data_IF_263251922149
#
_entry.id   IF_263251922149
#
_cell.length_a   1.000
_cell.length_b   1.000
_cell.length_c   1.000
_cell.angle_alpha   90.00
_cell.angle_beta   90.00
_cell.angle_gamma   90.00
#
_symmetry.space_group_name_H-M   'P 1'
#
loop_
_entity.id
_entity.type
_entity.pdbx_description
1 polymer ?
#
# COMPACT_ATOMS: atom_id res chain seq x y z
N UNK A 1 20.40 6.82 -31.27
CA UNK A 1 19.88 6.51 -30.36
C UNK A 1 18.70 6.08 -30.29
N UNK A 2 17.63 4.99 -30.22
CA UNK A 2 16.65 4.55 -29.97
C UNK A 2 15.86 4.92 -28.88
N UNK A 3 15.30 6.17 -28.27
CA UNK A 3 14.63 6.20 -27.44
C UNK A 3 14.03 4.94 -26.94
N UNK A 4 14.69 4.37 -26.26
CA UNK A 4 13.73 3.09 -25.32
C UNK A 4 12.65 3.39 -24.61
N UNK A 5 11.44 4.05 -24.92
CA UNK A 5 10.58 4.52 -23.92
C UNK A 5 10.21 3.12 -23.08
N UNK A 6 9.78 2.70 -21.92
CA UNK A 6 9.53 1.92 -21.37
C UNK A 6 8.25 2.03 -21.22
N UNK A 7 7.31 3.12 -21.44
CA UNK A 7 6.00 3.66 -21.35
C UNK A 7 5.31 2.21 -22.11
N UNK A 8 4.05 1.93 -21.58
CA UNK A 8 2.96 1.43 -22.32
C UNK A 8 1.71 1.46 -22.73
N UNK A 9 1.19 2.02 -23.67
CA UNK A 9 -0.10 1.92 -23.86
C UNK A 9 -1.28 1.03 -23.76
N UNK A 10 -1.62 1.07 -22.74
CA UNK A 10 -2.71 0.00 -22.32
C UNK A 10 -4.21 0.18 -23.02
N UNK A 11 -4.49 0.91 -23.91
CA UNK A 11 -5.02 1.30 -24.58
C UNK A 11 -5.88 0.54 -26.25
N UNK A 12 -4.30 -0.49 -26.24
CA UNK A 12 -4.53 -1.38 -27.37
C UNK A 12 -4.11 -2.87 -26.69
N UNK A 13 -4.41 -3.69 -27.35
CA UNK A 13 -4.30 -5.09 -27.26
C UNK A 13 -4.81 -5.91 -26.56
N UNK A 14 -4.18 -6.94 -25.64
CA UNK A 14 -4.97 -7.85 -25.03
C UNK A 14 -5.13 -7.01 -24.29
N UNK A 15 -6.01 -6.98 -23.17
CA UNK A 15 -6.79 -6.56 -21.92
C UNK A 15 -5.77 -7.26 -20.86
N UNK A 16 -6.02 -8.86 -21.05
CA UNK A 16 -5.69 -9.86 -19.79
C UNK A 16 -3.84 -9.73 -19.82
N UNK A 17 -3.10 -9.75 -21.24
CA UNK A 17 -2.09 -9.83 -21.28
C UNK A 17 -1.23 -8.46 -20.69
N UNK A 18 -1.99 -7.27 -21.05
CA UNK A 18 -1.23 -5.78 -20.05
C UNK A 18 -1.43 -6.13 -18.76
N UNK A 19 -2.32 -6.33 -17.97
CA UNK A 19 -2.97 -6.73 -16.18
C UNK A 19 -1.63 -7.42 -16.09
N UNK A 20 -1.89 -8.97 -16.56
CA UNK A 20 -0.46 -9.69 -15.91
C UNK A 20 0.80 -8.98 -16.37
N UNK A 21 1.06 -8.75 -17.30
CA UNK A 21 2.56 -8.44 -17.40
C UNK A 21 2.80 -7.23 -16.80
N UNK A 22 1.57 -6.13 -16.89
CA UNK A 22 1.67 -5.17 -15.53
C UNK A 22 2.16 -5.46 -13.97
N UNK A 23 1.30 -6.29 -13.44
CA UNK A 23 1.01 -6.68 -12.46
C UNK A 23 2.60 -7.51 -11.75
N UNK A 24 3.18 -8.29 -12.85
CA UNK A 24 4.15 -9.43 -12.21
C UNK A 24 5.91 -8.36 -11.31
N UNK A 25 5.85 -7.49 -12.20
CA UNK A 25 6.72 -6.23 -12.01
C UNK A 25 6.87 -5.72 -9.94
N UNK A 26 5.39 -5.54 -10.44
CA UNK A 26 4.80 -4.61 -9.17
C UNK A 26 4.52 -5.77 -8.30
N UNK A 27 4.43 -6.91 -7.96
CA UNK A 27 4.66 -7.58 -7.49
C UNK A 27 5.84 -8.48 -6.48
N UNK A 28 6.82 -8.60 -7.62
CA UNK A 28 7.76 -8.63 -7.44
C UNK A 28 8.28 -7.51 -6.33
N UNK A 29 8.15 -6.18 -6.87
CA UNK A 29 8.59 -4.92 -6.37
C UNK A 29 8.02 -5.30 -4.67
N UNK A 30 6.66 -5.54 -4.33
CA UNK A 30 5.98 -5.57 -3.26
C UNK A 30 6.61 -6.54 -2.39
N UNK A 31 7.08 -7.87 -3.09
CA UNK A 31 7.82 -8.79 -2.36
C UNK A 31 9.10 -8.65 -1.80
N UNK A 32 10.13 -7.93 -2.56
CA UNK A 32 11.32 -7.44 -2.18
C UNK A 32 10.93 -6.22 -1.15
N UNK A 33 10.10 -5.76 -0.89
CA UNK A 33 9.54 -4.20 -0.05
C UNK A 33 9.14 -5.03 1.02
N UNK A 34 8.63 -6.43 0.90
CA UNK A 34 8.41 -7.31 2.29
C UNK A 34 9.53 -8.09 2.75
N UNK A 35 10.81 -8.45 2.10
CA UNK A 35 11.60 -9.37 3.04
C UNK A 35 12.96 -7.80 3.25
N UNK A 36 12.65 -6.71 2.24
CA UNK A 36 13.67 -5.52 2.53
C UNK A 36 13.34 -4.91 4.88
N UNK A 37 12.15 -4.79 4.61
CA UNK A 37 11.03 -5.22 6.54
C UNK A 37 11.74 -5.78 6.85
N UNK A 38 11.67 -7.51 6.69
CA UNK A 38 12.50 -8.00 7.48
C UNK A 38 13.68 -8.05 7.63
N UNK A 39 14.76 -7.64 6.77
CA UNK A 39 15.94 -7.39 6.92
C UNK A 39 16.24 -6.69 8.17
N UNK A 40 15.42 -5.19 7.56
CA UNK A 40 15.82 -3.84 8.64
C UNK A 40 15.48 -4.13 10.14
N UNK A 41 14.42 -4.55 10.15
CA UNK A 41 13.93 -5.61 11.66
C UNK A 41 15.09 -6.54 12.45
N UNK A 42 15.43 -7.34 11.62
CA UNK A 42 16.26 -8.08 12.14
C UNK A 42 18.00 -7.53 12.10
N UNK A 43 18.24 -6.54 11.40
CA UNK A 43 19.39 -5.99 11.77
C UNK A 43 19.26 -5.42 12.97
N UNK A 44 18.65 -4.24 13.26
CA UNK A 44 17.59 -3.82 14.73
C UNK A 44 17.79 -4.88 15.96
N UNK A 45 16.93 -5.90 15.77
CA UNK A 45 16.93 -7.04 16.88
C UNK A 45 18.08 -7.41 17.03
N UNK A 46 19.03 -8.11 16.03
CA UNK A 46 20.50 -8.76 16.31
C UNK A 46 21.58 -7.57 17.15
N UNK A 47 21.69 -6.72 16.26
CA UNK A 47 22.76 -5.72 16.89
C UNK A 47 22.26 -4.54 17.32
N UNK A 48 20.84 -4.18 18.37
CA UNK A 48 20.76 -2.96 18.96
C UNK A 48 20.13 -3.75 20.05
N UNK A 49 19.43 -5.33 19.92
CA UNK A 49 18.59 -5.46 21.08
C UNK A 49 16.92 -5.31 21.06
N UNK A 50 16.36 -6.41 22.02
CA UNK A 50 14.87 -6.14 22.55
C UNK A 50 14.49 -5.17 22.74
N UNK A 51 14.88 -3.96 23.03
CA UNK A 51 14.92 -2.66 23.73
C UNK A 51 14.48 -1.73 22.54
N UNK A 52 15.24 -1.49 21.71
CA UNK A 52 15.34 -0.80 20.24
C UNK A 52 14.14 -1.00 19.43
N UNK A 53 14.44 -2.74 19.42
CA UNK A 53 13.00 -3.55 18.11
C UNK A 53 11.65 -2.98 18.71
N UNK A 54 11.37 -3.26 20.00
CA UNK A 54 10.72 -2.84 21.30
C UNK A 54 9.94 -1.20 20.38
N UNK A 55 10.88 -0.57 20.66
CA UNK A 55 11.00 1.07 20.36
C UNK A 55 10.80 1.50 19.05
N UNK A 56 11.14 0.77 17.76
CA UNK A 56 10.93 0.56 16.66
C UNK A 56 9.65 -0.04 16.12
N UNK A 57 9.26 -0.86 16.89
CA UNK A 57 7.76 -1.49 16.67
C UNK A 57 6.61 -0.81 17.44
N UNK A 58 6.95 0.24 18.28
CA UNK A 58 5.59 0.94 19.04
C UNK A 58 5.86 2.66 17.99
N UNK A 59 6.79 2.58 17.35
CA UNK A 59 6.55 3.85 16.24
C UNK A 59 6.08 3.31 15.39
N UNK A 60 5.64 2.05 14.59
CA UNK A 60 5.59 1.99 13.25
C UNK A 60 4.09 2.11 12.70
N UNK A 61 3.18 2.11 13.48
CA UNK A 61 1.64 2.22 13.26
C UNK A 61 1.82 3.71 13.26
N UNK A 62 2.48 4.45 13.45
CA UNK A 62 1.97 5.93 13.60
C UNK A 62 3.06 6.90 12.54
N UNK A 63 3.85 6.35 12.45
CA UNK A 63 4.67 6.11 11.10
C UNK A 63 4.09 6.04 9.98
N UNK A 64 3.66 5.08 9.70
CA UNK A 64 2.65 4.23 8.53
C UNK A 64 1.52 5.43 8.10
N UNK A 65 0.58 5.71 9.74
CA UNK A 65 -0.17 6.31 9.65
C UNK A 65 0.13 7.82 8.66
N UNK A 66 1.32 8.44 8.36
CA UNK A 66 1.92 9.70 8.61
C UNK A 66 2.18 9.25 7.06
N UNK A 67 2.48 7.98 6.90
CA UNK A 67 2.87 7.65 5.16
C UNK A 67 1.45 7.24 4.29
N UNK A 68 0.88 7.05 5.02
CA UNK A 68 -0.84 6.32 3.95
C UNK A 68 -1.18 7.51 3.80
N UNK A 69 -0.90 9.29 3.97
CA UNK A 69 -1.21 10.26 3.79
C UNK A 69 -0.68 11.07 2.69
N UNK A 70 0.44 10.59 2.35
CA UNK A 70 1.52 10.71 1.20
C UNK A 70 1.53 9.94 -0.28
N UNK A 71 1.49 8.57 0.64
CA UNK A 71 0.89 7.40 -0.41
C UNK A 71 -0.55 7.50 -1.39
N UNK A 72 -1.47 8.05 -0.36
CA UNK A 72 -2.97 8.35 -1.11
C UNK A 72 -3.13 9.52 -1.81
N UNK A 73 -1.99 10.40 -2.10
CA UNK A 73 -1.79 11.36 -2.37
C UNK A 73 -1.19 11.34 -3.83
N UNK A 74 -0.29 10.36 -3.81
CA UNK A 74 0.50 9.98 -4.85
C UNK A 74 0.00 8.98 -5.98
N UNK A 75 -1.23 7.94 -5.27
CA UNK A 75 -2.12 7.36 -5.96
C UNK A 75 -2.86 8.51 -6.62
N UNK A 76 -3.87 9.19 -5.72
CA UNK A 76 -4.13 10.05 -6.81
C UNK A 76 -3.70 11.01 -7.94
N UNK A 77 -2.33 11.32 -7.72
CA UNK A 77 -1.93 11.68 -8.84
C UNK A 77 -1.84 10.97 -10.46
N UNK A 78 -0.88 9.94 -9.95
CA UNK A 78 -0.94 8.91 -11.09
C UNK A 78 -2.21 8.69 -11.29
N UNK A 79 -3.36 8.90 -11.07
CA UNK A 79 -4.64 8.32 -11.51
C UNK A 79 -4.99 9.46 -12.83
N UNK A 80 -4.80 10.51 -11.63
CA UNK A 80 -5.03 11.98 -12.99
C UNK A 80 -4.12 11.57 -14.44
N UNK A 81 -2.59 11.61 -14.03
CA UNK A 81 -1.52 11.25 -14.89
C UNK A 81 -2.19 10.65 -15.90
N UNK A 82 -2.67 8.84 -15.33
CA UNK A 82 -2.72 8.14 -16.32
C UNK A 82 -3.98 8.23 -17.13
N UNK A 83 -5.26 9.18 -16.46
CA UNK A 83 -6.35 9.56 -17.57
C UNK A 83 -6.14 10.53 -18.82
N UNK A 84 -4.52 11.40 -18.25
CA UNK A 84 -4.32 12.62 -19.37
C UNK A 84 -3.24 11.59 -20.72
N UNK A 85 -2.62 10.71 -20.03
CA UNK A 85 -1.62 9.45 -21.15
C UNK A 85 -2.74 9.21 -21.56
N UNK A 86 -3.69 8.44 -20.93
CA UNK A 86 -4.51 7.81 -22.14
C UNK A 86 -5.19 8.43 -23.09
N UNK A 87 -5.90 9.59 -22.99
CA UNK A 87 -6.51 11.18 -23.54
C UNK A 87 -5.72 11.34 -24.53
N UNK A 88 -4.58 11.09 -24.55
CA UNK A 88 -2.94 11.86 -25.38
C UNK A 88 -3.49 13.38 -25.33
N UNK A 89 -3.56 13.86 -24.20
CA UNK A 89 -3.39 14.98 -23.94
C UNK A 89 -2.01 16.03 -23.04
N UNK A 90 -1.47 16.07 -23.95
CA UNK A 90 0.01 15.89 -23.66
C UNK A 90 0.40 17.42 -22.54
N UNK A 91 -0.36 18.42 -22.75
CA UNK A 91 -0.35 19.85 -21.91
C UNK A 91 -0.66 19.42 -20.94
N UNK A 92 -1.54 19.12 -20.46
CA UNK A 92 -2.51 18.74 -19.48
C UNK A 92 -1.69 17.56 -18.32
N UNK A 93 -1.08 16.31 -19.10
CA UNK A 93 -0.08 15.31 -18.82
C UNK A 93 1.03 16.02 -18.03
N UNK A 94 1.93 16.87 -18.10
CA UNK A 94 3.03 17.90 -18.27
C UNK A 94 2.41 18.47 -16.64
N UNK A 95 1.00 19.21 -16.81
CA UNK A 95 1.12 20.48 -15.76
C UNK A 95 0.36 19.69 -15.05
N UNK A 96 -0.47 18.03 -15.04
CA UNK A 96 -0.61 17.27 -13.91
C UNK A 96 0.43 16.92 -12.70
N UNK A 97 1.64 16.57 -13.75
CA UNK A 97 2.92 15.94 -13.09
C UNK A 97 3.57 17.16 -12.63
N UNK A 98 3.28 18.76 -12.54
CA UNK A 98 4.01 19.36 -11.72
C UNK A 98 3.43 19.62 -11.01
N UNK A 99 2.08 19.93 -10.57
CA UNK A 99 1.25 20.39 -9.93
C UNK A 99 0.89 19.23 -8.61
N UNK A 100 0.80 18.05 -9.31
CA UNK A 100 1.11 16.81 -8.53
C UNK A 100 2.52 16.74 -7.61
N UNK A 101 3.36 17.17 -8.07
CA UNK A 101 4.15 17.19 -7.59
C UNK A 101 4.52 18.32 -6.37
N UNK A 102 4.15 19.52 -6.87
CA UNK A 102 3.77 20.73 -5.57
C UNK A 102 3.09 20.32 -5.11
N UNK A 103 1.64 19.63 -4.96
CA UNK A 103 1.19 19.06 -4.15
C UNK A 103 1.81 18.41 -2.94
N UNK A 104 2.41 17.42 -3.54
CA UNK A 104 2.81 15.67 -2.69
C UNK A 104 4.36 16.62 -1.86
N UNK A 105 5.09 17.69 -2.08
CA UNK A 105 5.86 18.45 -1.57
C UNK A 105 5.38 19.62 -0.47
N UNK A 106 4.18 20.07 -0.96
CA UNK A 106 3.69 20.85 0.56
C UNK A 106 3.16 20.09 1.39
N UNK A 107 2.24 19.13 1.05
CA UNK A 107 1.73 17.99 2.11
C UNK A 107 3.06 17.24 2.88
N UNK A 108 4.13 16.61 2.14
CA UNK A 108 5.00 15.88 2.64
C UNK A 108 6.01 17.30 3.94
N UNK A 109 6.17 18.70 3.60
CA UNK A 109 6.41 19.53 4.27
C UNK A 109 5.53 19.57 5.48
N UNK A 110 4.19 19.95 5.55
CA UNK A 110 3.06 20.39 6.65
C UNK A 110 3.38 18.44 7.08
N UNK A 111 3.34 17.96 6.74
CA UNK A 111 3.33 16.78 7.78
C UNK A 111 4.13 16.59 8.34
N UNK A 112 5.90 16.91 8.13
CA UNK A 112 7.01 16.94 8.39
C UNK A 112 6.75 17.75 9.76
N UNK A 113 6.79 19.21 9.57
CA UNK A 113 6.47 20.24 10.87
C UNK A 113 5.53 19.65 11.77
N UNK A 114 4.36 19.08 11.16
CA UNK A 114 3.09 18.70 12.39
C UNK A 114 4.04 17.20 13.26
N UNK A 115 4.41 16.04 12.01
CA UNK A 115 4.62 14.67 13.19
C UNK A 115 6.30 15.04 13.77
N UNK A 116 6.99 15.91 13.49
CA UNK A 116 8.33 15.97 14.11
C UNK A 116 7.95 16.53 15.60
N UNK A 117 7.44 17.35 15.67
CA UNK A 117 7.48 17.88 17.35
C UNK A 117 6.14 17.08 17.87
N UNK A 118 5.50 16.58 17.46
CA UNK A 118 4.23 15.84 17.83
C UNK A 118 4.92 14.79 18.36
N UNK A 119 6.03 13.99 18.14
CA UNK A 119 6.39 12.25 18.54
C UNK A 119 6.50 12.11 19.62
N UNK A 120 6.75 13.20 20.55
CA UNK A 120 7.06 12.64 22.05
C UNK A 120 5.16 12.42 22.54
N UNK A 121 4.46 13.51 22.43
CA UNK A 121 3.42 13.70 22.88
C UNK A 121 2.88 12.54 22.15
N UNK A 122 2.46 12.07 20.83
CA UNK A 122 1.72 10.59 20.94
C UNK A 122 2.15 9.69 21.51
N UNK A 123 3.28 9.71 21.88
CA UNK A 123 4.55 7.93 22.47
C UNK A 123 3.44 8.34 23.62
N UNK A 124 3.39 9.50 24.30
CA UNK A 124 3.10 9.43 25.53
C UNK A 124 1.74 9.02 26.01
N UNK A 125 0.79 9.96 24.78
CA UNK A 125 -0.64 9.44 24.32
C UNK A 125 -0.95 7.88 24.54
N UNK A 126 -0.11 7.10 23.81
CA UNK A 126 -0.10 5.72 23.74
C UNK A 126 0.53 4.76 24.60
N UNK A 127 0.76 5.97 25.53
CA UNK A 127 1.42 5.16 26.80
C UNK A 127 2.43 4.06 26.38
N UNK A 128 3.54 4.66 25.85
CA UNK A 128 5.12 3.88 25.43
C UNK A 128 5.52 3.94 26.79
N UNK A 129 6.07 2.74 27.38
CA UNK A 129 6.84 2.69 28.39
C UNK A 129 8.10 3.71 28.84
N UNK A 130 8.42 4.29 29.79
CA UNK A 130 9.40 5.54 29.68
C UNK A 130 10.86 5.11 29.45
N UNK A 131 11.29 3.76 29.84
CA UNK A 131 12.47 3.15 29.19
C UNK A 131 12.37 3.41 27.73
N UNK A 132 11.47 3.20 27.24
CA UNK A 132 11.41 3.18 25.55
C UNK A 132 11.44 4.57 25.04
N UNK A 133 10.34 5.49 25.46
CA UNK A 133 10.12 6.42 24.82
C UNK A 133 11.57 7.52 24.40
N UNK A 134 13.03 7.70 24.54
CA UNK A 134 13.68 8.39 24.45
C UNK A 134 14.16 7.77 23.00
N UNK A 135 14.40 6.57 22.56
CA UNK A 135 14.65 5.98 21.35
C UNK A 135 13.64 6.10 20.49
N UNK A 136 12.37 5.63 20.86
CA UNK A 136 11.04 5.56 20.06
C UNK A 136 10.91 7.01 19.24
N UNK A 137 11.04 8.12 20.40
CA UNK A 137 10.83 9.71 19.85
C UNK A 137 12.10 9.51 18.68
N UNK A 138 13.42 9.58 18.99
CA UNK A 138 14.58 9.33 17.69
C UNK A 138 14.24 8.98 16.47
N UNK A 139 14.05 7.74 16.61
CA UNK A 139 13.65 6.80 15.50
C UNK A 139 12.58 7.96 15.01
N UNK A 140 11.46 8.14 15.32
CA UNK A 140 9.78 8.31 15.05
C UNK A 140 10.43 9.94 14.24
N UNK A 141 10.94 10.92 15.22
CA UNK A 141 11.42 12.78 14.75
C UNK A 141 12.47 11.87 13.47
N UNK A 142 12.93 11.05 12.91
CA UNK A 142 13.70 10.82 12.03
C UNK A 142 13.11 10.48 10.58
N UNK A 143 12.36 9.43 11.43
CA UNK A 143 11.54 8.59 10.34
C UNK A 143 10.36 9.56 9.66
N UNK A 144 10.17 10.45 10.80
CA UNK A 144 8.77 12.07 10.16
C UNK A 144 9.33 13.10 9.23
N UNK A 145 10.90 13.14 9.76
CA UNK A 145 11.46 13.81 8.90
C UNK A 145 11.78 13.89 7.74
N UNK A 146 11.97 12.22 7.54
CA UNK A 146 11.95 11.84 6.05
C UNK A 146 10.82 11.47 5.47
N UNK A 147 9.60 12.14 5.66
CA UNK A 147 8.60 12.17 4.98
C UNK A 147 8.36 12.41 3.72
N UNK A 148 9.13 13.76 3.57
CA UNK A 148 9.41 13.99 1.64
C UNK A 148 10.18 13.50 1.34
N UNK A 149 10.78 12.84 1.70
CA UNK A 149 11.69 11.66 0.56
C UNK A 149 10.86 10.79 0.61
N UNK A 150 9.94 9.99 1.28
CA UNK A 150 8.78 8.82 1.19
C UNK A 150 7.61 9.58 0.28
N UNK A 151 7.41 10.67 0.28
CA UNK A 151 6.14 11.53 -0.47
C UNK A 151 6.67 10.99 -1.94
N UNK A 152 8.27 11.97 -2.17
CA UNK A 152 8.73 11.89 -3.78
C UNK A 152 9.07 10.65 -3.93
N UNK A 153 9.49 9.76 -3.75
CA UNK A 153 9.73 8.59 -4.03
C UNK A 153 8.09 7.98 -4.50
N UNK A 154 7.50 7.67 -3.90
CA UNK A 154 5.57 7.24 -3.86
C UNK A 154 5.31 8.16 -5.08
N UNK A 155 5.28 9.45 -5.14
CA UNK A 155 5.10 10.44 -6.09
C UNK A 155 5.07 9.62 -7.47
N UNK A 156 6.49 10.22 -7.77
CA UNK A 156 7.78 9.51 -8.90
C UNK A 156 7.25 8.07 -9.42
N UNK A 157 7.12 6.99 -8.33
CA UNK A 157 6.54 5.68 -8.74
C UNK A 157 4.91 5.60 -9.50
N UNK A 158 4.38 6.36 -8.58
CA UNK A 158 3.07 6.67 -8.87
C UNK A 158 2.52 7.42 -10.65
N UNK A 159 3.59 8.57 -11.29
CA UNK A 159 3.50 8.94 -12.30
C UNK A 159 4.20 7.22 -13.20
N UNK A 160 5.47 6.61 -12.78
CA UNK A 160 5.93 5.96 -14.14
C UNK A 160 4.75 4.94 -14.20
N UNK A 161 4.17 4.29 -13.12
CA UNK A 161 3.20 3.41 -13.31
C UNK A 161 1.97 4.04 -14.43
N UNK A 162 1.55 5.54 -13.72
CA UNK A 162 0.55 5.86 -14.55
C UNK A 162 1.00 5.96 -15.79
N UNK A 163 2.30 6.15 -16.59
CA UNK A 163 2.59 6.12 -17.94
C UNK A 163 2.85 4.84 -18.15
N UNK A 164 2.39 3.40 -17.77
CA UNK A 164 2.63 2.25 -17.42
C UNK A 164 4.51 1.69 -18.10
N UNK A 165 4.87 2.04 -17.14
CA UNK A 165 6.22 1.62 -16.31
C UNK A 165 6.36 1.02 -15.26
N UNK A 166 5.95 -0.31 -15.04
CA UNK A 166 5.97 -0.60 -13.60
C UNK A 166 7.10 -1.68 -13.47
N UNK A 167 8.63 -1.59 -14.39
CA UNK A 167 10.07 -2.30 -14.39
C UNK A 167 10.94 -1.28 -14.20
N UNK A 168 10.72 -0.10 -14.13
CA UNK A 168 11.68 1.10 -13.56
C UNK A 168 11.25 1.15 -12.28
N UNK A 169 10.02 1.52 -11.56
CA UNK A 169 10.20 1.45 -10.38
C UNK A 169 11.07 0.20 -9.67
N UNK A 170 10.61 -0.96 -10.05
CA UNK A 170 11.10 -2.35 -9.46
C UNK A 170 12.72 -2.42 -9.43
N UNK A 171 13.51 -1.47 -10.45
CA UNK A 171 14.45 -1.62 -10.34
C UNK A 171 15.43 -0.48 -9.08
N UNK A 172 14.83 0.44 -9.32
CA UNK A 172 14.94 1.25 -8.03
C UNK A 172 14.60 0.86 -7.17
N UNK A 173 13.44 0.11 -6.31
CA UNK A 173 13.34 -0.37 -5.11
C UNK A 173 14.28 -1.37 -5.22
N UNK A 174 15.05 -2.51 -6.22
CA UNK A 174 15.70 -3.51 -5.80
C UNK A 174 17.30 -2.79 -5.59
N UNK A 175 17.62 -1.42 -6.16
CA UNK A 175 18.34 -1.43 -5.72
C UNK A 175 18.65 -0.29 -4.08
N UNK A 176 17.65 0.11 -4.01
CA UNK A 176 17.42 0.83 -2.91
C UNK A 176 17.29 -0.10 -1.57
N UNK A 177 17.00 -1.41 -1.88
CA UNK A 177 16.61 -2.52 -0.81
C UNK A 177 17.88 -3.18 -0.44
N UNK A 178 19.12 -3.05 -1.39
CA UNK A 178 20.44 -3.52 -1.23
C UNK A 178 20.98 -2.52 -0.59
N UNK A 179 20.74 -1.14 -1.05
CA UNK A 179 21.47 0.35 -0.21
C UNK A 179 20.99 0.65 1.12
N UNK A 180 19.68 -0.13 1.49
CA UNK A 180 19.77 0.13 2.76
C UNK A 180 20.20 -0.99 3.78
N UNK A 181 19.93 -2.15 3.34
CA UNK A 181 20.48 -2.95 3.96
C UNK A 181 22.44 -2.71 4.29
N UNK A 182 23.14 -2.34 3.40
CA UNK A 182 23.79 -1.99 3.53
C UNK A 182 24.27 -0.55 4.48
N UNK A 183 23.79 0.70 4.04
CA UNK A 183 23.74 1.15 5.17
C UNK A 183 23.27 1.30 6.58
N UNK A 184 22.19 0.13 7.30
CA UNK A 184 21.95 -0.78 7.92
C UNK A 184 23.15 -0.78 9.01
N UNK A 185 23.53 -1.95 8.04
CA UNK A 185 25.34 -2.29 8.96
C UNK A 185 26.23 -1.86 9.04
N UNK A 186 26.26 -0.37 7.60
CA UNK A 186 27.52 0.52 8.10
C UNK A 186 26.92 1.72 9.12
N UNK A 187 25.85 1.98 9.46
CA UNK A 187 25.22 2.99 10.32
C UNK A 187 25.13 2.04 11.85
N UNK A 188 24.46 1.47 11.71
CA UNK A 188 24.51 0.31 13.16
C UNK A 188 25.52 -0.11 13.83
N UNK A 189 26.64 -0.94 12.49
CA UNK A 189 27.52 -2.11 13.21
C UNK A 189 28.78 -1.12 13.16
N UNK A 190 29.02 -0.42 12.29
CA UNK A 190 30.51 -0.10 12.18
C UNK A 190 30.42 1.34 12.40
N UNK A 191 29.12 2.30 12.41
CA UNK A 191 29.33 3.61 13.04
C UNK A 191 28.59 3.80 14.40
N UNK A 192 27.89 2.77 14.89
CA UNK A 192 27.42 2.51 16.18
C UNK A 192 26.41 3.61 16.55
N UNK A 193 25.39 4.25 15.48
CA UNK A 193 24.93 5.25 16.04
C UNK A 193 23.05 4.76 16.73
N UNK A 194 23.29 3.37 16.91
CA UNK A 194 22.15 3.14 17.48
C UNK A 194 20.92 2.92 16.33
N UNK A 195 19.38 3.16 17.00
CA UNK A 195 18.76 3.13 16.58
C UNK A 195 18.50 4.37 15.46
N UNK A 196 19.25 5.22 15.75
CA UNK A 196 18.91 6.98 14.93
C UNK A 196 19.22 6.35 13.37
N UNK A 197 20.83 5.37 13.53
CA UNK A 197 21.42 4.55 12.42
C UNK A 197 20.38 3.96 11.67
N UNK A 198 19.83 2.88 11.90
CA UNK A 198 18.70 2.53 11.12
C UNK A 198 17.48 3.24 10.17
N UNK A 199 17.12 4.39 11.14
CA UNK A 199 16.10 5.55 10.62
C UNK A 199 16.62 6.33 9.59
N UNK A 200 17.94 6.67 10.15
CA UNK A 200 18.78 7.32 8.72
C UNK A 200 19.04 6.62 7.52
N UNK A 201 19.42 5.44 7.43
CA UNK A 201 19.44 4.39 6.45
C UNK A 201 18.94 4.28 6.09
N UNK A 202 17.16 4.15 6.34
CA UNK A 202 15.51 4.35 5.81
C UNK A 202 15.66 5.28 5.04
N UNK A 203 15.61 6.46 5.63
CA UNK A 203 15.33 7.69 5.27
C UNK A 203 16.28 8.44 3.90
N UNK A 204 17.61 7.99 3.89
CA UNK A 204 18.43 8.33 3.24
C UNK A 204 18.16 7.15 1.86
N UNK A 205 18.21 6.38 1.74
CA UNK A 205 17.82 4.96 0.73
C UNK A 205 16.51 5.90 0.09
N UNK A 206 15.34 6.17 1.20
CA UNK A 206 14.32 6.55 0.23
C UNK A 206 14.62 7.90 -0.63
N UNK A 207 15.65 8.69 0.02
CA UNK A 207 15.70 10.28 -0.50
C UNK A 207 16.53 9.75 -1.76
N UNK A 208 17.71 8.99 -2.20
CA UNK A 208 18.34 8.27 -2.75
C UNK A 208 17.53 8.19 -4.28
N UNK A 209 17.11 7.22 -3.57
CA UNK A 209 15.68 6.62 -4.56
C UNK A 209 14.98 7.33 -4.92
N UNK A 210 14.40 8.13 -4.59
CA UNK A 210 13.72 9.07 -5.17
C UNK A 210 14.66 9.93 -6.00
N UNK A 211 15.35 10.77 -5.65
CA UNK A 211 15.98 11.86 -6.75
C UNK A 211 16.85 10.97 -8.02
N UNK A 212 16.85 9.65 -7.84
CA UNK A 212 17.83 8.91 -8.88
C UNK A 212 17.01 8.33 -9.90
N UNK A 213 15.24 7.99 -9.22
CA UNK A 213 14.08 7.81 -9.96
C UNK A 213 13.95 9.26 -10.84
N UNK A 214 13.76 10.19 -9.76
CA UNK A 214 13.20 11.43 -10.72
C UNK A 214 14.37 11.87 -11.71
N UNK A 215 15.29 12.03 -11.49
CA UNK A 215 16.07 12.29 -12.42
C UNK A 215 16.39 11.42 -13.85
N UNK A 216 16.66 10.12 -13.59
CA UNK A 216 16.21 8.46 -14.79
C UNK A 216 14.97 8.97 -15.37
N UNK A 217 13.49 9.66 -14.98
CA UNK A 217 12.15 9.90 -15.33
C UNK A 217 12.29 10.67 -16.30
N UNK A 218 12.84 11.87 -16.14
CA UNK A 218 12.98 13.14 -16.70
C UNK A 218 13.74 12.89 -17.78
N UNK A 219 15.01 12.63 -17.33
CA UNK A 219 16.31 12.16 -18.47
C UNK A 219 15.75 11.46 -20.04
N UNK A 220 14.67 10.03 -19.70
CA UNK A 220 14.36 8.91 -20.18
C UNK A 220 12.65 9.03 -21.05
N UNK A 221 11.90 9.80 -20.18
CA UNK A 221 10.66 10.24 -20.63
C UNK A 221 10.57 10.95 -21.09
N UNK A 222 10.18 11.06 -22.71
CA UNK A 222 9.71 12.12 -23.60
C UNK A 222 8.46 12.88 -23.23
N UNK A 223 7.40 11.99 -22.59
CA UNK A 223 6.32 12.50 -22.35
C UNK A 223 6.13 13.88 -21.52
N UNK A 224 6.92 13.01 -20.13
CA UNK A 224 7.27 13.92 -18.87
C UNK A 224 7.89 15.31 -19.38
N UNK A 225 8.93 15.49 -20.29
CA UNK A 225 9.70 16.25 -20.18
C UNK A 225 9.04 17.86 -20.12
N UNK A 226 9.33 18.42 -19.16
CA UNK A 226 8.95 19.57 -18.52
C UNK A 226 9.41 20.85 -19.44
N UNK A 227 8.71 21.61 -19.63
CA UNK A 227 9.22 23.04 -20.69
C UNK A 227 8.71 24.01 -19.65
N UNK A 228 9.56 25.52 -19.93
CA UNK A 228 9.11 26.75 -18.58
C UNK A 228 7.84 27.06 -18.80
N UNK A 229 6.95 26.50 -19.59
CA UNK A 229 5.77 26.90 -19.69
C UNK A 229 4.71 26.19 -18.64
N UNK A 230 5.45 24.90 -18.52
CA UNK A 230 4.96 23.87 -17.70
C UNK A 230 4.83 24.11 -16.17
N UNK A 231 5.79 25.21 -15.95
CA UNK A 231 6.23 25.37 -14.42
C UNK A 231 5.32 26.46 -13.99
N UNK A 232 4.39 26.12 -13.73
CA UNK A 232 3.07 27.13 -12.80
C UNK A 232 2.29 26.36 -12.26
N UNK A 233 1.98 27.29 -11.31
CA UNK A 233 1.34 26.74 -10.44
C UNK A 233 0.08 26.92 -10.46
N UNK A 234 -1.37 25.60 -10.67
CA UNK A 234 -2.41 25.57 -11.11
C UNK A 234 -3.52 25.14 -10.20
N UNK A 235 -4.59 26.11 -9.74
CA UNK A 235 -5.11 25.91 -8.64
C UNK A 235 -6.03 24.99 -8.62
N UNK A 236 -6.65 24.56 -9.85
CA UNK A 236 -7.46 23.62 -10.35
C UNK A 236 -6.79 22.32 -10.33
N UNK A 237 -5.90 22.35 -11.03
CA UNK A 237 -5.14 21.30 -10.97
C UNK A 237 -4.54 20.38 -9.59
N UNK A 238 -3.89 21.73 -8.99
CA UNK A 238 -3.90 21.10 -7.50
C UNK A 238 -5.08 20.70 -6.59
N UNK A 239 -6.46 21.31 -6.98
CA UNK A 239 -7.28 21.35 -6.37
C UNK A 239 -7.77 19.56 -6.83
N UNK A 240 -7.63 18.87 -8.13
CA UNK A 240 -8.33 18.05 -8.37
C UNK A 240 -7.00 16.67 -7.88
N UNK A 241 -5.82 17.30 -7.85
CA UNK A 241 -4.51 15.88 -7.01
C UNK A 241 -5.52 15.95 -5.30
N UNK A 242 -5.88 17.02 -4.60
CA UNK A 242 -6.12 16.70 -3.33
C UNK A 242 -7.21 15.82 -3.30
N UNK A 243 -8.27 16.49 -4.07
CA UNK A 243 -9.77 15.68 -3.88
C UNK A 243 -9.53 14.06 -4.69
N UNK A 244 -8.91 14.01 -5.40
CA UNK A 244 -8.76 12.35 -5.74
C UNK A 244 -7.32 11.65 -4.80
N UNK A 245 -6.92 12.38 -4.14
CA UNK A 245 -5.59 11.57 -3.33
C UNK A 245 -6.03 11.60 -2.00
N UNK A 246 -7.01 12.29 -1.26
CA UNK A 246 -7.07 12.54 -0.02
C UNK A 246 -8.15 11.23 0.72
N UNK A 247 -9.02 11.09 -0.07
CA UNK A 247 -10.22 10.26 0.04
C UNK A 247 -9.72 8.89 0.36
N UNK A 248 -8.59 8.72 -0.84
CA UNK A 248 -7.50 7.40 -0.79
C UNK A 248 -6.84 7.22 0.55
N UNK A 249 -5.98 8.52 1.02
CA UNK A 249 -5.49 8.39 2.18
C UNK A 249 -6.38 8.06 3.29
N UNK A 250 -7.06 8.77 3.31
CA UNK A 250 -8.15 8.57 4.78
C UNK A 250 -8.52 7.16 4.42
N UNK A 251 -8.57 6.42 3.53
CA UNK A 251 -9.45 4.97 3.56
C UNK A 251 -8.63 4.45 3.67
N UNK A 252 -7.34 3.99 3.49
CA UNK A 252 -5.95 3.69 4.36
C UNK A 252 -5.60 3.61 5.35
N UNK A 253 -5.67 5.06 6.12
CA UNK A 253 -5.92 5.42 7.52
C UNK A 253 -7.29 4.51 8.15
N UNK A 254 -8.46 4.58 8.03
CA UNK A 254 -9.42 3.79 8.66
C UNK A 254 -9.04 2.39 8.15
N UNK A 255 -8.54 1.49 7.16
CA UNK A 255 -8.61 0.50 7.03
C UNK A 255 -7.26 -0.24 8.71
N UNK A 256 -6.17 0.75 8.59
CA UNK A 256 -5.27 0.18 9.85
C UNK A 256 -5.91 0.82 11.08
N UNK A 257 -6.82 1.87 11.07
CA UNK A 257 -7.52 1.78 12.68
C UNK A 257 -8.37 0.52 12.75
N UNK A 258 -9.43 -0.14 11.99
CA UNK A 258 -10.04 -1.28 11.56
C UNK A 258 -9.13 -2.59 12.27
N UNK A 259 -7.92 -2.45 12.06
CA UNK A 259 -7.01 -3.39 12.08
C UNK A 259 -6.46 -3.55 13.45
N UNK A 260 -5.77 -2.44 13.84
CA UNK A 260 -5.34 -2.34 15.20
C UNK A 260 -6.94 -2.71 16.18
N UNK A 261 -7.92 -2.17 16.01
CA UNK A 261 -9.29 -2.51 16.86
C UNK A 261 -9.59 -3.73 17.02
N UNK A 262 -9.33 -5.27 15.87
CA UNK A 262 -9.34 -6.22 15.50
C UNK A 262 -8.28 -6.61 16.40
N UNK A 263 -6.75 -6.46 16.70
CA UNK A 263 -5.89 -6.84 17.64
C UNK A 263 -6.06 -6.66 19.16
N UNK A 264 -6.96 -5.38 19.50
CA UNK A 264 -7.05 -5.42 20.83
C UNK A 264 -8.57 -6.50 21.40
N UNK A 265 -9.15 -6.41 20.17
CA UNK A 265 -10.11 -7.74 20.75
C UNK A 265 -9.22 -9.40 20.84
N UNK A 266 -8.59 -9.85 19.72
CA UNK A 266 -7.56 -10.68 20.08
C UNK A 266 -6.33 -11.20 20.76
N UNK A 267 -6.17 -9.53 21.49
CA UNK A 267 -5.60 -9.66 22.96
C UNK A 267 -6.26 -10.17 23.92
N UNK A 268 -7.25 -10.21 24.10
CA UNK A 268 -8.64 -10.64 25.22
C UNK A 268 -8.48 -12.23 24.70
N UNK A 269 -7.95 -12.64 24.27
CA UNK A 269 -8.37 -14.48 24.40
C UNK A 269 -7.17 -15.18 24.82
N UNK A 270 -6.27 -14.60 25.63
CA UNK A 270 -5.16 -15.33 25.73
C UNK A 270 -3.75 -14.91 24.90
N UNK A 271 -2.28 -15.55 25.97
CA UNK A 271 -1.37 -15.74 24.37
C UNK A 271 -1.43 -16.85 23.05
N UNK A 272 -1.82 -17.66 23.38
CA UNK A 272 -2.16 -19.14 22.80
C UNK A 272 -2.44 -17.99 20.97
N UNK A 273 -3.92 -17.29 21.39
CA UNK A 273 -4.68 -16.94 20.05
C UNK A 273 -3.99 -15.99 19.38
N UNK A 274 -3.28 -15.13 20.39
CA UNK A 274 -2.52 -14.09 19.87
C UNK A 274 -1.35 -14.60 18.98
N UNK A 275 -0.54 -15.36 19.55
CA UNK A 275 0.54 -15.96 18.80
C UNK A 275 0.07 -16.47 17.44
N UNK A 276 -1.49 -17.12 17.33
CA UNK A 276 -2.05 -18.09 16.57
C UNK A 276 -2.05 -16.87 14.92
N UNK A 277 -3.13 -16.07 15.84
CA UNK A 277 -3.55 -14.64 14.82
C UNK A 277 -2.17 -13.95 14.38
N UNK A 278 -1.21 -13.52 15.27
CA UNK A 278 0.52 -13.36 14.13
C UNK A 278 0.63 -14.00 14.02
N UNK A 279 0.49 -14.85 13.56
CA UNK A 279 1.19 -16.27 12.55
C UNK A 279 0.63 -15.93 11.62
N UNK A 280 -1.17 -16.51 11.28
CA UNK A 280 -1.60 -16.08 10.39
C UNK A 280 -1.71 -14.58 9.29
N UNK A 281 -1.52 -13.36 10.09
CA UNK A 281 -1.14 -12.02 10.04
C UNK A 281 -0.34 -12.02 8.70
N UNK A 282 1.05 -12.74 9.52
CA UNK A 282 1.96 -12.38 8.60
C UNK A 282 1.77 -13.66 7.58
N UNK A 283 1.62 -14.50 6.76
CA UNK A 283 1.08 -15.47 6.12
C UNK A 283 0.38 -14.28 5.35
N UNK A 284 -0.53 -14.58 5.95
CA UNK A 284 -1.79 -13.36 5.12
C UNK A 284 -1.34 -11.68 4.27
N UNK A 285 -0.42 -11.19 4.71
CA UNK A 285 0.37 -9.96 4.29
C UNK A 285 1.27 -10.22 3.04
N UNK A 286 1.94 -11.76 3.07
CA UNK A 286 2.46 -12.04 1.94
C UNK A 286 1.50 -12.34 0.63
N UNK A 287 0.30 -13.29 0.95
CA UNK A 287 -0.85 -13.49 0.26
C UNK A 287 -1.61 -12.33 -0.05
N UNK A 288 -1.67 -11.32 0.89
CA UNK A 288 -1.98 -9.83 -0.59
C UNK A 288 -1.16 -9.35 -1.50
N UNK A 289 -0.54 -9.62 -1.58
CA UNK A 289 0.76 -8.94 -2.39
C UNK A 289 0.01 -8.91 -4.00
N UNK A 290 0.02 -10.30 -4.46
CA UNK A 290 -0.76 -10.59 -5.74
C UNK A 290 -1.56 -9.80 -6.21
N UNK A 291 -2.94 -9.53 -5.09
CA UNK A 291 -4.36 -8.77 -4.78
C UNK A 291 -3.97 -7.06 -5.04
N UNK A 292 -3.22 -6.71 -4.43
CA UNK A 292 -2.38 -5.27 -4.02
C UNK A 292 -1.71 -4.84 -5.32
N UNK A 293 -1.38 -5.89 -6.08
CA UNK A 293 -0.75 -5.57 -7.58
C UNK A 293 -1.41 -5.61 -8.23
N UNK A 294 -2.42 -6.52 -8.20
CA UNK A 294 -3.58 -6.16 -9.85
C UNK A 294 -4.54 -4.82 -9.08
N UNK A 295 -4.70 -4.30 -7.94
CA UNK A 295 -5.17 -3.46 -7.69
C UNK A 295 -4.47 -2.32 -8.38
N UNK A 296 -3.37 -2.32 -8.31
CA UNK A 296 -2.38 -1.07 -8.91
C UNK A 296 -2.24 -1.62 -10.75
N UNK A 297 -2.83 -2.48 -10.76
CA UNK A 297 -2.43 -2.61 -12.50
C UNK A 297 -3.83 -2.26 -13.22
N UNK A 298 -4.89 -2.68 -12.69
CA UNK A 298 -5.83 -2.54 -12.69
C UNK A 298 -6.67 -0.90 -12.93
N UNK A 299 -6.08 0.15 -11.72
CA UNK A 299 -6.04 1.33 -11.73
C UNK A 299 -5.30 1.77 -12.85
N UNK A 300 -3.90 1.75 -12.99
CA UNK A 300 -3.70 2.54 -14.49
C UNK A 300 -3.96 1.97 -15.42
N UNK A 301 -4.78 0.68 -15.40
CA UNK A 301 -5.38 0.36 -16.80
C UNK A 301 -6.67 1.00 -17.46
N UNK A 302 -7.57 1.07 -16.03
CA UNK A 302 -8.61 1.86 -16.24
C UNK A 302 -8.34 3.41 -16.11
N UNK A 303 -7.44 3.74 -15.98
CA UNK A 303 -7.08 4.98 -15.80
C UNK A 303 -6.75 5.51 -17.63
N UNK A 304 -6.17 5.02 -18.13
CA UNK A 304 -5.57 5.05 -19.45
C UNK A 304 -6.75 4.85 -20.45
N UNK A 305 -7.35 3.52 -20.35
CA UNK A 305 -8.77 3.02 -21.19
C UNK A 305 -9.43 4.65 -20.69
N UNK A 306 -9.95 4.58 -19.61
CA UNK A 306 -11.30 5.80 -19.51
C UNK A 306 -11.11 6.97 -19.78
N UNK A 307 -9.48 7.49 -19.98
CA UNK A 307 -8.81 8.77 -20.05
C UNK A 307 -9.19 8.82 -22.30
N UNK A 308 -9.17 7.89 -22.52
CA UNK A 308 -9.43 7.64 -24.11
C UNK A 308 -10.78 7.06 -24.36
N UNK A 309 -11.71 7.22 -23.74
CA UNK A 309 -12.97 7.10 -24.09
C UNK A 309 -13.24 5.26 -23.99
N UNK A 310 -12.20 4.95 -23.73
CA UNK A 310 -12.66 2.82 -23.78
C UNK A 310 -13.24 2.29 -22.73
N UNK A 311 -14.43 2.93 -22.41
CA UNK A 311 -15.05 2.25 -21.36
C UNK A 311 -15.23 0.68 -21.42
N UNK A 312 -16.16 0.21 -21.86
CA UNK A 312 -16.23 -0.96 -22.63
C UNK A 312 -14.71 -1.74 -22.12
N UNK A 313 -13.87 -1.21 -22.52
CA UNK A 313 -12.67 -1.89 -22.55
C UNK A 313 -12.06 -1.92 -21.40
N UNK A 314 -11.98 -0.61 -20.65
CA UNK A 314 -12.04 -0.96 -19.30
C UNK A 314 -12.66 -1.93 -18.23
N UNK A 315 -13.95 -2.44 -18.71
CA UNK A 315 -14.82 -3.40 -17.77
C UNK A 315 -14.19 -4.53 -18.13
N UNK A 316 -13.83 -4.86 -19.43
CA UNK A 316 -13.34 -6.14 -19.66
C UNK A 316 -11.84 -6.30 -18.96
N UNK A 317 -11.37 -5.81 -18.72
CA UNK A 317 -9.74 -5.41 -18.10
C UNK A 317 -10.40 -5.69 -16.34
N UNK A 318 -11.10 -5.11 -15.69
CA UNK A 318 -12.06 -5.23 -14.71
C UNK A 318 -12.10 -7.16 -14.69
N UNK A 319 -12.90 -7.41 -15.74
CA UNK A 319 -13.23 -8.93 -15.56
C UNK A 319 -12.34 -9.88 -15.69
N UNK A 320 -11.23 -9.25 -16.45
CA UNK A 320 -9.90 -10.13 -16.75
C UNK A 320 -9.30 -10.25 -15.33
N UNK A 321 -8.75 -9.31 -14.26
CA UNK A 321 -8.64 -8.93 -13.16
C UNK A 321 -9.52 -9.82 -11.90
N UNK A 322 -10.11 -10.09 -12.04
CA UNK A 322 -11.34 -10.70 -11.15
C UNK A 322 -11.24 -12.48 -11.37
N UNK A 323 -11.27 -12.60 -12.35
CA UNK A 323 -10.91 -13.90 -13.03
C UNK A 323 -9.63 -14.84 -12.98
N UNK A 324 -8.45 -13.54 -13.33
CA UNK A 324 -7.00 -13.87 -12.22
C UNK A 324 -7.18 -13.78 -10.74
N UNK A 325 -7.89 -12.98 -10.31
CA UNK A 325 -7.66 -12.99 -8.61
C UNK A 325 -8.64 -14.18 -7.76
N UNK A 326 -9.70 -15.31 -8.72
CA UNK A 326 -10.42 -15.61 -8.23
C UNK A 326 -9.30 -17.56 -8.29
N UNK A 327 -9.00 -17.12 -9.83
CA UNK A 327 -8.09 -18.57 -9.71
C UNK A 327 -7.12 -18.48 -8.73
N UNK A 328 -6.21 -17.39 -8.66
CA UNK A 328 -5.23 -17.20 -7.06
C UNK A 328 -5.72 -17.30 -5.77
N UNK A 329 -6.93 -17.07 -5.60
CA UNK A 329 -7.67 -17.50 -4.64
C UNK A 329 -8.30 -18.87 -4.12
N UNK A 330 -8.45 -19.75 -5.63
CA UNK A 330 -8.68 -21.18 -5.50
C UNK A 330 -7.40 -21.75 -5.00
N UNK A 331 -6.34 -21.55 -5.69
CA UNK A 331 -5.15 -22.01 -5.86
C UNK A 331 -4.59 -22.04 -4.42
N UNK A 332 -4.28 -20.51 -3.47
CA UNK A 332 -4.43 -20.37 -2.30
C UNK A 332 -5.08 -21.15 -1.39
N UNK A 333 -6.48 -21.30 -1.57
CA UNK A 333 -7.00 -22.05 -0.72
C UNK A 333 -7.04 -23.24 -0.46
N UNK A 334 -6.17 -24.64 -1.63
CA UNK A 334 -5.84 -25.48 -2.13
C UNK A 334 -4.78 -26.02 -1.16
N UNK A 335 -3.75 -24.98 -1.32
CA UNK A 335 -2.32 -25.05 -0.77
C UNK A 335 -2.85 -24.81 0.87
N UNK A 336 -3.42 -24.05 1.40
CA UNK A 336 -3.38 -23.93 3.01
C UNK A 336 -4.59 -25.15 3.62
N UNK A 337 -5.19 -25.78 2.72
CA UNK A 337 -5.57 -26.73 2.90
C UNK A 337 -4.92 -28.12 3.20
N UNK A 338 -4.08 -27.94 2.05
CA UNK A 338 -3.41 -29.50 1.95
C UNK A 338 -1.90 -29.13 3.03
N UNK A 339 -1.56 -27.68 2.73
CA UNK A 339 -0.17 -27.49 3.55
C UNK A 339 -0.49 -26.57 4.89
N UNK A 340 -1.74 -26.26 5.19
CA UNK A 340 -1.32 -25.08 5.92
C UNK A 340 -0.87 -25.25 7.12
N UNK A 341 -0.33 -25.90 7.84
CA UNK A 341 -0.04 -26.77 9.00
C UNK A 341 1.76 -26.32 8.84
N UNK A 342 2.32 -27.37 7.49
CA UNK A 342 3.55 -27.44 7.29
C UNK A 342 4.41 -25.86 7.59
N UNK A 343 3.28 -24.68 6.53
CA UNK A 343 3.72 -23.33 6.00
C UNK A 343 3.74 -22.39 7.61
N UNK A 344 2.72 -22.97 8.80
CA UNK A 344 2.35 -22.37 10.10
C UNK A 344 3.98 -22.96 11.12
N UNK A 345 3.85 -24.47 10.71
CA UNK A 345 5.31 -24.61 11.53
C UNK A 345 6.70 -23.80 11.22
N UNK A 346 6.81 -23.21 10.30
CA UNK A 346 8.09 -22.61 9.90
C UNK A 346 7.64 -21.37 11.00
N UNK A 347 6.99 -20.84 11.34
CA UNK A 347 6.93 -19.67 12.13
C UNK A 347 6.73 -19.78 13.51
N UNK A 348 6.17 -21.37 14.12
CA UNK A 348 6.07 -21.56 15.26
C UNK A 348 6.29 -22.73 15.44
N UNK A 349 6.85 -23.42 16.90
CA UNK A 349 6.88 -24.51 17.42
C UNK A 349 5.79 -25.42 17.89
N UNK A 350 5.09 -24.14 18.71
CA UNK A 350 3.62 -24.65 19.52
C UNK A 350 2.71 -25.45 18.50
N UNK A 351 2.20 -26.80 19.05
CA UNK A 351 1.77 -27.83 18.32
C UNK A 351 0.03 -26.99 18.30
N UNK A 352 -0.45 -26.34 19.56
CA UNK A 352 -1.84 -25.81 19.73
C UNK A 352 -1.59 -24.81 18.79
N UNK A 353 -0.97 -23.75 18.83
CA UNK A 353 -0.52 -22.65 17.66
C UNK A 353 -0.55 -22.95 16.47
N UNK A 354 0.03 -23.78 16.10
CA UNK A 354 0.43 -24.43 14.43
C UNK A 354 -1.30 -24.91 13.86
N UNK A 355 -1.94 -25.52 14.85
CA UNK A 355 -3.66 -26.25 14.32
C UNK A 355 -3.94 -25.25 14.19
N UNK A 356 -4.30 -23.89 15.28
CA UNK A 356 -5.27 -22.73 15.62
C UNK A 356 -4.86 -22.13 13.86
N UNK A 357 -3.61 -21.59 14.10
CA UNK A 357 -3.56 -20.67 12.87
C UNK A 357 -3.59 -21.81 11.29
N UNK A 358 -3.31 -23.00 11.14
CA UNK A 358 -3.29 -23.72 10.16
C UNK A 358 -4.87 -23.36 9.37
N UNK A 359 -5.62 -23.68 10.64
CA UNK A 359 -7.84 -23.56 10.21
C UNK A 359 -8.18 -22.17 10.52
N UNK A 360 -7.62 -21.13 11.18
CA UNK A 360 -7.55 -19.88 10.76
C UNK A 360 -7.16 -19.52 9.21
N UNK A 361 -6.37 -20.06 8.54
CA UNK A 361 -5.86 -19.53 7.02
C UNK A 361 -6.77 -20.32 5.96
N UNK A 362 -7.22 -21.51 6.37
CA UNK A 362 -8.06 -22.23 5.87
C UNK A 362 -9.38 -20.69 5.94
N UNK A 363 -10.29 -20.45 7.08
CA UNK A 363 -11.27 -20.15 7.08
C UNK A 363 -10.76 -18.58 6.26
N UNK A 364 -9.81 -18.64 6.35
CA UNK A 364 -9.59 -16.73 5.39
C UNK A 364 -9.38 -17.12 4.51
N UNK A 365 -9.12 -17.86 3.60
CA UNK A 365 -8.55 -18.61 2.01
C UNK A 365 -10.16 -18.93 1.26
N UNK A 366 -10.97 -19.06 2.32
CA UNK A 366 -12.41 -19.61 1.71
C UNK A 366 -12.95 -17.99 1.34
N UNK A 367 -12.41 -16.80 1.85
CA UNK A 367 -12.99 -15.73 1.34
C UNK A 367 -12.11 -14.75 0.37
N UNK A 368 -10.92 -15.33 0.17
CA UNK A 368 -9.89 -14.63 -0.33
C UNK A 368 -10.65 -14.13 -1.87
N UNK A 369 -11.49 -15.33 -2.86
CA UNK A 369 -12.48 -14.54 -3.98
C UNK A 369 -12.44 -13.17 -3.83
N UNK A 370 -13.38 -12.73 -2.70
CA UNK A 370 -14.14 -11.88 -1.90
C UNK A 370 -12.85 -10.64 -1.74
N UNK A 371 -11.88 -10.85 -1.59
CA UNK A 371 -10.38 -9.53 -1.39
C UNK A 371 -9.98 -9.48 -2.76
N UNK A 372 -10.00 -10.51 -3.42
CA UNK A 372 -9.98 -10.26 -5.01
C UNK A 372 -10.46 -9.19 -5.54
N UNK A 373 -11.81 -9.17 -5.43
CA UNK A 373 -12.76 -8.92 -6.07
C UNK A 373 -13.15 -6.85 -5.06
N UNK A 374 -12.76 -7.18 -4.22
CA UNK A 374 -12.62 -5.68 -3.69
C UNK A 374 -11.40 -5.51 -3.61
N UNK A 375 -9.88 -5.55 -4.30
CA UNK A 375 -8.44 -5.05 -4.51
C UNK A 375 -9.01 -4.41 -6.26
N UNK A 376 -9.74 -5.54 -6.54
CA UNK A 376 -9.71 -5.29 -8.32
C UNK A 376 -10.84 -4.46 -8.79
N UNK A 377 -11.91 -4.18 -7.82
CA UNK A 377 -12.86 -3.49 -8.11
C UNK A 377 -12.53 -1.97 -7.72
N UNK A 378 -11.93 -2.15 -6.75
CA UNK A 378 -11.34 -0.85 -6.15
C UNK A 378 -10.18 -0.09 -6.58
N UNK A 379 -9.42 -1.09 -7.34
CA UNK A 379 -8.74 -0.43 -8.53
C UNK A 379 -9.66 0.40 -9.46
N UNK A 380 -10.39 -0.53 -10.01
CA UNK A 380 -11.61 0.01 -11.21
C UNK A 380 -11.71 1.73 -10.66
N UNK A 381 -12.78 1.66 -9.81
CA UNK A 381 -13.40 2.64 -9.64
C UNK A 381 -12.20 4.12 -9.49
N UNK A 382 -10.97 3.72 -8.64
CA UNK A 382 -10.18 4.99 -8.20
C UNK A 382 -9.80 4.79 -9.45
N UNK A 383 -9.37 4.24 -10.42
CA UNK A 383 -8.76 4.32 -12.18
C UNK A 383 -10.11 5.04 -12.65
N UNK A 384 -11.19 4.95 -12.67
CA UNK A 384 -12.47 5.61 -13.09
C UNK A 384 -12.37 7.16 -12.65
N UNK A 385 -11.69 7.16 -11.56
CA UNK A 385 -11.48 8.86 -10.97
C UNK A 385 -12.72 8.90 -9.45
N UNK A 386 -13.13 7.64 -9.91
CA UNK A 386 -14.22 7.57 -8.01
C UNK A 386 -13.80 7.57 -7.06
N UNK A 387 -12.79 7.91 -6.65
CA UNK A 387 -12.15 7.88 -5.51
C UNK A 387 -12.60 8.49 -4.45
N UNK A 388 -14.33 9.29 -4.48
CA UNK A 388 -14.75 9.57 -2.73
C UNK A 388 -15.07 8.28 -2.40
N UNK A 389 -15.82 7.22 -3.21
CA UNK A 389 -15.98 5.93 -2.89
C UNK A 389 -15.14 5.33 -2.00
N UNK A 390 -14.14 5.61 -2.46
CA UNK A 390 -12.65 4.87 -1.12
C UNK A 390 -13.40 5.26 0.04
N UNK A 391 -13.58 6.35 0.52
CA UNK A 391 -14.41 6.78 2.21
C UNK A 391 -15.09 5.42 2.63
N UNK A 392 -16.60 5.33 1.42
CA UNK A 392 -17.63 4.55 1.62
C UNK A 392 -16.67 3.20 2.03
N UNK A 393 -15.57 2.89 1.15
CA UNK A 393 -15.25 1.34 0.97
C UNK A 393 -14.83 0.86 2.28
N UNK A 394 -14.03 2.05 2.84
CA UNK A 394 -13.05 2.36 4.00
C UNK A 394 -13.83 2.35 5.57
N UNK A 395 -15.18 2.91 5.26
CA UNK A 395 -15.78 3.25 6.30
C UNK A 395 -16.90 1.51 6.44
N UNK A 396 -17.46 1.29 5.80
CA UNK A 396 -17.44 -0.31 5.91
C UNK A 396 -17.10 -1.14 6.19
N UNK A 397 -15.58 -1.11 5.72
CA UNK A 397 -14.59 -1.92 6.45
C UNK A 397 -14.44 -1.83 7.97
N UNK A 398 -14.32 -0.55 8.43
CA UNK A 398 -14.36 -0.24 10.03
C UNK A 398 -15.71 -1.04 10.85
N UNK A 399 -16.81 -0.67 10.37
CA UNK A 399 -18.20 -0.40 10.72
C UNK A 399 -18.23 -2.23 10.70
N UNK A 400 -17.63 -3.04 9.95
CA UNK A 400 -17.85 -4.38 9.68
C UNK A 400 -16.88 -5.22 10.82
N UNK A 401 -15.73 -4.93 10.55
CA UNK A 401 -14.83 -5.62 11.65
C UNK A 401 -14.77 -4.44 13.26
N UNK A 402 -14.94 -3.90 13.38
CA UNK A 402 -15.16 -3.64 14.67
C UNK A 402 -16.92 -4.60 15.17
N UNK A 403 -17.42 -4.22 14.83
CA UNK A 403 -18.94 -4.74 14.42
C UNK A 403 -19.16 -5.96 15.09
N UNK A 404 -19.24 -6.50 13.91
CA UNK A 404 -18.53 -8.55 13.80
C UNK A 404 -17.88 -9.20 14.70
N UNK A 405 -16.23 -8.37 15.14
CA UNK A 405 -15.39 -8.99 15.87
C UNK A 405 -16.17 -9.06 17.31
N UNK A 406 -16.88 -7.48 17.78
CA UNK A 406 -17.49 -7.51 19.18
C UNK A 406 -18.68 -8.69 19.01
N UNK A 407 -19.34 -8.93 18.16
CA UNK A 407 -20.33 -10.20 17.69
C UNK A 407 -20.15 -11.48 18.06
N UNK A 408 -18.86 -11.56 17.03
CA UNK A 408 -18.84 -13.29 16.66
C UNK A 408 -18.32 -13.09 17.72
N UNK A 409 -17.09 -12.79 18.55
CA UNK A 409 -16.46 -13.24 19.43
C UNK A 409 -17.08 -13.42 20.95
N UNK A 410 -18.54 -13.02 21.27
CA UNK A 410 -19.45 -12.77 22.23
C UNK A 410 -19.95 -14.20 21.80
N UNK A 411 -19.77 -14.98 20.64
CA UNK A 411 -21.11 -16.17 21.01
C UNK A 411 -20.58 -17.47 20.87
N UNK A 412 -21.01 -18.09 22.22
CA UNK A 412 -20.23 -18.94 23.19
C UNK A 412 -19.32 -20.06 22.04
N UNK A 413 -20.31 -20.73 20.98
CA UNK A 413 -20.17 -21.83 20.23
C UNK A 413 -19.03 -20.79 18.88
N UNK A 414 -18.91 -19.95 18.72
CA UNK A 414 -17.54 -19.11 17.51
C UNK A 414 -16.40 -19.07 18.72
N UNK A 415 -16.86 -18.28 20.01
CA UNK A 415 -15.86 -17.69 20.73
C UNK A 415 -14.72 -17.13 19.65
N UNK A 416 -13.17 -17.64 20.06
CA UNK A 416 -11.77 -16.67 19.34
C UNK A 416 -11.85 -17.18 18.06
N UNK A 417 -13.11 -18.30 17.26
CA UNK A 417 -12.94 -17.80 15.71
C UNK A 417 -13.60 -16.83 15.36
N UNK A 418 -14.16 -16.28 16.26
CA UNK A 418 -15.08 -14.98 15.68
C UNK A 418 -14.03 -14.07 15.25
N UNK A 419 -12.47 -13.77 15.35
CA UNK A 419 -11.95 -13.38 14.83
C UNK A 419 -11.32 -13.26 13.60
N UNK A 420 -11.09 -14.63 12.95
CA UNK A 420 -11.25 -14.68 11.45
C UNK A 420 -12.56 -14.86 10.72
N UNK A 421 -13.43 -15.12 11.19
CA UNK A 421 -14.70 -15.03 10.67
C UNK A 421 -15.05 -13.72 10.60
N UNK A 422 -14.88 -12.51 11.72
CA UNK A 422 -15.10 -11.47 11.20
C UNK A 422 -13.97 -10.59 10.31
N UNK A 423 -12.82 -11.38 9.90
CA UNK A 423 -12.01 -10.72 9.21
C UNK A 423 -12.77 -11.45 7.39
N UNK A 424 -13.19 -12.13 7.38
CA UNK A 424 -13.88 -13.41 6.46
C UNK A 424 -15.35 -12.54 5.87
N UNK A 425 -16.15 -12.07 6.84
CA UNK A 425 -17.31 -11.79 6.46
C UNK A 425 -16.67 -10.05 6.05
N UNK A 426 -16.21 -9.44 6.72
CA UNK A 426 -15.58 -8.02 5.87
C UNK A 426 -15.62 -7.78 4.96
N UNK A 427 -14.50 -8.64 4.42
CA UNK A 427 -13.70 -8.80 3.30
C UNK A 427 -15.34 -8.84 2.23
N UNK A 428 -16.25 -10.17 2.52
CA UNK A 428 -17.42 -10.41 2.09
C UNK A 428 -18.05 -8.94 1.89
N UNK A 429 -18.41 -8.61 2.98
CA UNK A 429 -19.88 -7.44 2.89
C UNK A 429 -18.94 -5.96 1.97
N UNK A 430 -17.78 -5.88 2.25
CA UNK A 430 -16.89 -4.77 1.82
C UNK A 430 -16.73 -5.38 -0.06
N UNK A 431 -16.80 -6.50 -0.09
CA UNK A 431 -16.91 -6.97 -2.09
C UNK A 431 -18.11 -6.19 -2.27
N UNK A 432 -19.47 -6.75 -1.95
CA UNK A 432 -20.58 -6.41 -1.92
C UNK A 432 -20.58 -4.83 -2.29
N UNK A 433 -20.25 -4.63 -1.58
CA UNK A 433 -20.79 -2.73 -1.54
C UNK A 433 -19.83 -2.27 -2.77
N UNK A 434 -18.80 -2.75 -3.06
CA UNK A 434 -17.92 -2.26 -3.96
C UNK A 434 -18.66 -2.88 -5.16
N UNK A 435 -19.19 -3.84 -5.62
CA UNK A 435 -19.63 -4.39 -6.99
C UNK A 435 -21.11 -3.66 -6.93
N UNK A 436 -21.97 -3.30 -5.88
CA UNK A 436 -22.78 -2.59 -5.73
C UNK A 436 -22.82 -0.87 -6.73
N UNK A 437 -21.46 -0.46 -6.31
CA UNK A 437 -20.94 0.60 -6.83
C UNK A 437 -20.78 0.72 -7.96
N UNK A 438 -19.73 -0.64 -8.34
CA UNK A 438 -19.70 -0.48 -9.98
C UNK A 438 -20.68 -1.01 -10.48
N UNK A 439 -21.95 -1.69 -10.67
CA UNK A 439 -22.74 -2.05 -10.88
C UNK A 439 -23.95 -0.53 -11.31
N UNK A 440 -23.87 0.05 -10.33
CA UNK A 440 -24.80 1.11 -10.27
C UNK A 440 -24.36 2.10 -11.46
N UNK A 441 -23.01 2.12 -11.84
CA UNK A 441 -22.58 3.19 -13.56
C UNK A 441 -22.22 4.37 -12.91
N UNK A 442 -22.71 5.37 -11.36
CA UNK A 442 -22.35 6.08 -10.91
C UNK A 442 -20.50 6.78 -11.14
N UNK A 443 -19.57 5.64 -11.18
CA UNK A 443 -17.96 6.07 -11.75
C UNK A 443 -18.09 6.54 -13.25
N UNK A 444 -18.76 6.43 -14.01
CA UNK A 444 -18.61 7.11 -15.26
C UNK A 444 -19.04 8.50 -15.15
N UNK A 445 -19.05 9.58 -14.34
CA UNK A 445 -19.68 10.67 -13.93
C UNK A 445 -18.38 11.34 -13.60
N UNK A 446 -17.53 10.64 -12.90
CA UNK A 446 -15.87 10.58 -11.91
C UNK A 446 -15.12 11.02 -12.86
N UNK A 447 -15.13 10.49 -14.35
CA UNK A 447 -14.08 10.95 -15.49
C UNK A 447 -13.40 12.12 -14.90
N UNK A 448 -12.21 12.10 -15.01
CA UNK A 448 -11.16 13.42 -14.99
C UNK A 448 -11.28 14.26 -16.29
N UNK A 449 -11.20 13.81 -17.28
CA UNK A 449 -10.53 14.15 -18.78
C UNK A 449 -12.02 13.78 -19.30
N UNK A 450 -12.96 14.56 -19.45
CA UNK A 450 -14.12 15.01 -20.32
C UNK A 450 -14.32 15.60 -22.05
#
# INVERSE_FOLDING_TARGET
>A
MTKISRTTDMTQGSEMRHIIMFSLPLLAGNLLQQTYNIVDTMVVGRYLGDDALAAVGATGSITYLFYTLCIGLSVGAGIIVAQYFGAGKQKALRSAVFNSALVTAIFGVVINLLSVPAAIPILELLKVPDKLIGDSAVYMQIACGGTIAVAAYNWINAIMRALGDSKTPLIFLGAASLLNALLDLLFVVVFKFGIAGAAWATVLTQALSAISCIVYCFAVSGEIKLTADDLHADKDMMSRCVKTGVPIAIQNGLISVSMVALQRVTNGFGETVMAAYTVSMRIEQFVQQPFSSLNAAVSTFTGQNIGAGKEKRAQKGLACAIKISVIFSAVVLVLFTLFGGAITSWFVKGKTVISISAKALIITSLFYWSLGIIHTTRGFLNGAGDTNYALVNGMAEVICRIGLSLILTRIAFIGYWGIWYTTAATWFVTAMVSLIRYKGGKWRLHAIVK
#
